data_IF_122407550618
#
_entry.id   IF_122407550618
#
_cell.length_a   1.000
_cell.length_b   1.000
_cell.length_c   1.000
_cell.angle_alpha   90.00
_cell.angle_beta   90.00
_cell.angle_gamma   90.00
#
_symmetry.space_group_name_H-M   'P 1'
#
loop_
_entity.id
_entity.type
_entity.pdbx_description
1 polymer ?
#
# COMPACT_ATOMS: atom_id res chain seq x y z
N UNK A 1 -19.30 -5.05 6.91
CA UNK A 1 -18.53 -3.90 6.50
C UNK A 1 -18.69 -2.31 7.02
N UNK A 2 -17.72 -2.05 8.63
CA UNK A 2 -18.03 -0.69 9.29
C UNK A 2 -16.89 0.15 8.66
N UNK A 3 -17.15 1.20 8.54
CA UNK A 3 -15.82 2.83 8.72
C UNK A 3 -15.70 3.42 9.44
N UNK A 4 -15.02 3.89 10.43
CA UNK A 4 -14.78 4.65 11.67
C UNK A 4 -15.23 6.08 10.91
N UNK A 5 -15.81 7.19 11.20
CA UNK A 5 -16.30 8.00 10.62
C UNK A 5 -15.09 9.15 11.19
N UNK A 6 -14.18 8.66 12.30
CA UNK A 6 -13.26 10.19 12.31
C UNK A 6 -11.71 9.37 11.86
N UNK A 7 -11.43 7.81 11.67
CA UNK A 7 -10.08 7.82 11.16
C UNK A 7 -10.32 6.84 10.01
N UNK A 8 -11.26 6.34 9.29
CA UNK A 8 -11.71 5.94 7.90
C UNK A 8 -10.91 3.89 8.33
N UNK A 9 -10.75 3.64 9.76
CA UNK A 9 -10.95 2.44 9.78
C UNK A 9 -11.85 1.85 9.57
N UNK A 10 -11.60 0.47 8.41
CA UNK A 10 -12.21 -0.71 8.18
C UNK A 10 -12.29 -1.66 8.65
N UNK A 11 -13.55 -2.02 9.66
CA UNK A 11 -13.69 -3.25 10.44
C UNK A 11 -14.60 -4.45 9.71
N UNK A 12 -14.27 -5.95 9.47
CA UNK A 12 -15.14 -6.36 9.22
C UNK A 12 -15.99 -7.28 10.24
N UNK A 13 -16.99 -7.37 10.00
CA UNK A 13 -17.68 -8.23 11.23
C UNK A 13 -19.61 -8.33 10.98
N UNK A 14 -20.04 -8.94 11.95
CA UNK A 14 -21.27 -8.22 12.18
C UNK A 14 -22.02 -6.99 12.39
N UNK A 15 -20.99 -6.31 13.56
CA UNK A 15 -21.35 -5.09 14.21
C UNK A 15 -19.81 -4.36 14.05
N UNK A 16 -19.98 -3.32 14.74
CA UNK A 16 -18.75 -2.40 14.96
C UNK A 16 -18.77 -2.99 15.55
N UNK A 17 -16.89 -2.64 15.93
CA UNK A 17 -16.08 -3.12 17.66
C UNK A 17 -16.97 -1.68 18.73
N UNK A 18 -16.48 -2.09 19.86
CA UNK A 18 -16.98 -1.28 20.95
C UNK A 18 -15.77 -0.12 20.97
N UNK A 19 -14.77 -0.37 20.58
CA UNK A 19 -13.69 0.98 20.20
C UNK A 19 -13.05 0.65 19.03
N UNK A 20 -12.73 1.58 18.02
CA UNK A 20 -11.91 1.80 16.83
C UNK A 20 -10.37 1.21 17.30
N UNK A 21 -9.38 -0.01 16.61
CA UNK A 21 -8.61 -0.38 17.05
C UNK A 21 -7.40 0.77 16.28
N UNK A 22 -7.30 1.86 15.56
CA UNK A 22 -6.74 2.62 15.25
C UNK A 22 -6.65 3.96 16.15
N UNK A 23 -7.82 4.47 16.53
CA UNK A 23 -7.94 5.77 16.97
C UNK A 23 -8.74 6.02 18.30
N UNK A 24 -9.17 4.49 18.57
CA UNK A 24 -9.88 4.72 19.71
C UNK A 24 -11.23 5.47 20.07
N UNK A 25 -11.73 5.88 19.02
CA UNK A 25 -13.07 6.60 18.98
C UNK A 25 -14.04 5.36 19.32
N UNK A 26 -15.01 5.99 19.82
CA UNK A 26 -16.31 4.36 20.36
C UNK A 26 -17.24 4.16 18.68
N UNK A 27 -18.02 2.88 18.93
CA UNK A 27 -18.87 2.10 18.22
C UNK A 27 -20.17 3.09 17.48
N UNK A 28 -20.68 3.95 18.06
CA UNK A 28 -20.96 5.39 17.57
C UNK A 28 -20.55 6.10 16.57
N UNK A 29 -19.55 5.81 16.09
CA UNK A 29 -18.56 6.93 15.47
C UNK A 29 -18.04 5.83 13.87
N UNK A 30 -18.63 4.62 14.43
CA UNK A 30 -19.20 3.52 13.05
C UNK A 30 -20.28 3.99 12.07
N UNK A 31 -20.11 3.66 10.63
CA UNK A 31 -20.76 3.35 9.68
C UNK A 31 -21.17 2.85 8.95
N UNK A 32 -21.97 1.65 9.07
CA UNK A 32 -22.11 0.42 7.76
C UNK A 32 -22.18 1.15 6.40
N UNK A 33 -21.16 0.20 5.57
CA UNK A 33 -20.61 0.44 4.02
C UNK A 33 -22.02 -0.37 3.56
N UNK A 34 -22.44 0.41 2.41
CA UNK A 34 -23.26 0.10 1.34
C UNK A 34 -22.70 -1.11 0.87
N UNK A 35 -23.43 -1.89 0.67
CA UNK A 35 -22.75 -3.70 -0.11
C UNK A 35 -22.00 -3.13 -1.52
N UNK A 36 -22.19 -2.40 -2.52
CA UNK A 36 -21.27 -2.14 -3.83
C UNK A 36 -19.93 -1.65 -2.94
N UNK A 37 -20.10 -0.66 -2.07
CA UNK A 37 -18.97 -0.25 -1.26
C UNK A 37 -18.01 -1.33 -0.80
N UNK A 38 -18.80 -2.26 0.17
CA UNK A 38 -17.68 -2.89 0.68
C UNK A 38 -17.21 -4.11 -0.37
N UNK A 39 -18.24 -4.69 -1.41
CA UNK A 39 -17.26 -5.59 -2.81
C UNK A 39 -16.16 -4.63 -3.50
N UNK A 40 -16.87 -3.60 -3.72
CA UNK A 40 -15.72 -2.91 -4.24
C UNK A 40 -14.43 -2.90 -3.21
N UNK A 41 -14.40 -2.72 -1.65
CA UNK A 41 -13.16 -2.72 -1.42
C UNK A 41 -12.26 -4.23 -1.14
N UNK A 42 -13.31 -5.03 -1.04
CA UNK A 42 -12.66 -6.39 -0.47
C UNK A 42 -11.86 -6.96 -2.06
N UNK A 43 -12.75 -6.52 -3.45
CA UNK A 43 -12.14 -7.24 -4.57
C UNK A 43 -10.82 -6.23 -4.42
N UNK A 44 -10.93 -5.15 -4.40
CA UNK A 44 -9.39 -3.83 -4.46
C UNK A 44 -8.32 -4.51 -3.28
N UNK A 45 -8.51 -5.22 -2.32
CA UNK A 45 -7.89 -5.78 -1.62
C UNK A 45 -6.71 -6.13 -2.02
N UNK A 46 -7.02 -7.50 -2.67
CA UNK A 46 -5.67 -8.29 -3.70
C UNK A 46 -4.89 -7.74 -4.30
N UNK A 47 -5.46 -6.95 -5.41
CA UNK A 47 -4.32 -5.80 -6.32
C UNK A 47 -3.54 -5.02 -5.06
N UNK A 48 -4.16 -4.32 -3.68
CA UNK A 48 -3.63 -3.29 -3.09
C UNK A 48 -2.70 -3.93 -2.60
N UNK A 49 -2.44 -5.44 -1.62
CA UNK A 49 -1.84 -5.92 -1.08
C UNK A 49 -0.08 -6.62 -2.00
N UNK A 50 -0.86 -6.72 -3.27
CA UNK A 50 0.12 -7.15 -4.55
C UNK A 50 0.94 -6.16 -4.65
N UNK A 51 0.32 -4.51 -4.87
CA UNK A 51 1.29 -3.15 -4.82
C UNK A 51 2.42 -2.62 -3.70
N UNK A 52 1.58 -3.45 -2.88
CA UNK A 52 2.15 -3.08 -1.40
C UNK A 52 3.29 -4.20 -1.42
N UNK A 53 3.54 -5.27 -1.56
CA UNK A 53 4.44 -6.50 -1.95
C UNK A 53 5.61 -6.34 -3.01
N UNK A 54 5.09 -5.60 -3.74
CA UNK A 54 5.75 -5.08 -5.23
C UNK A 54 6.81 -4.19 -4.64
N UNK A 55 5.93 -2.99 -3.70
CA UNK A 55 6.72 -2.05 -3.05
C UNK A 55 8.06 -2.47 -2.53
N UNK A 56 7.93 -3.22 -1.45
CA UNK A 56 8.85 -4.52 -0.31
C UNK A 56 10.10 -4.88 -1.45
N UNK A 57 10.00 -5.78 -2.41
CA UNK A 57 10.67 -6.08 -3.36
C UNK A 57 11.47 -4.91 -4.50
N UNK A 58 10.88 -3.94 -4.65
CA UNK A 58 11.59 -2.50 -5.14
C UNK A 58 12.58 -1.96 -4.36
N UNK A 59 12.15 -2.01 -2.69
CA UNK A 59 12.99 -1.31 -2.10
C UNK A 59 14.25 -2.25 -1.96
N UNK A 60 14.07 -3.56 -1.96
CA UNK A 60 14.92 -4.85 -1.76
C UNK A 60 15.78 -4.79 -2.90
N UNK A 61 15.68 -4.64 -4.76
CA UNK A 61 16.25 -3.79 -5.38
C UNK A 61 16.76 -2.56 -5.42
N UNK A 62 16.34 -1.59 -5.33
CA UNK A 62 17.45 -0.78 -4.52
C UNK A 62 18.37 -0.33 -3.79
N UNK A 63 18.06 -0.89 -2.58
CA UNK A 63 19.11 -1.52 -1.71
C UNK A 63 20.42 -2.45 -1.91
N UNK A 64 19.84 -3.39 -2.93
CA UNK A 64 20.81 -4.35 -3.18
C UNK A 64 22.14 -3.55 -4.44
N UNK A 65 20.83 -2.81 -5.53
CA UNK A 65 21.99 -2.03 -6.40
C UNK A 65 22.74 -1.13 -5.64
N UNK A 66 22.44 0.01 -4.47
CA UNK A 66 23.06 0.75 -3.88
C UNK A 66 24.59 -0.23 -3.06
N UNK A 67 24.34 -0.98 -2.52
CA UNK A 67 25.26 -1.95 -2.12
C UNK A 67 26.63 -2.18 -3.29
N UNK A 68 25.47 -3.15 -4.39
CA UNK A 68 26.25 -3.14 -5.74
C UNK A 68 27.16 -2.63 -6.01
N UNK A 69 26.21 -1.36 -6.01
CA UNK A 69 27.47 -0.07 -6.83
C UNK A 69 28.72 0.21 -5.86
N UNK A 70 28.35 0.78 -4.59
CA UNK A 70 29.51 0.42 -3.68
C UNK A 70 30.78 0.15 -3.77
N UNK A 71 30.86 -0.87 -4.32
CA UNK A 71 31.66 -1.95 -4.02
C UNK A 71 32.54 -1.32 -5.43
N UNK A 72 32.51 -0.99 -6.69
CA UNK A 72 32.61 0.06 -7.65
C UNK A 72 33.97 -0.99 -8.49
N UNK A 73 33.77 -2.16 -8.54
CA UNK A 73 34.70 -3.55 -8.82
C UNK A 73 34.84 -3.16 -10.52
N UNK A 74 33.65 -2.81 -11.22
CA UNK A 74 33.65 -3.04 -12.55
C UNK A 74 32.53 -1.86 -13.02
N UNK A 75 32.86 -1.62 -14.67
CA UNK A 75 32.14 -0.16 -15.05
C UNK A 75 31.16 -1.00 -15.68
N UNK A 76 30.55 -1.93 -16.28
CA UNK A 76 29.58 -2.72 -16.33
C UNK A 76 28.90 -2.98 -15.53
N UNK A 77 29.57 -3.43 -14.40
CA UNK A 77 28.57 -3.48 -13.35
C UNK A 77 27.79 -2.53 -12.76
N UNK A 78 28.59 -1.10 -12.73
CA UNK A 78 28.39 -0.40 -11.84
C UNK A 78 27.25 0.40 -12.86
N UNK A 79 27.23 0.29 -13.99
CA UNK A 79 26.57 1.14 -14.94
C UNK A 79 24.80 -0.19 -14.76
N UNK A 80 25.00 -1.09 -14.89
CA UNK A 80 23.76 -2.29 -14.20
C UNK A 80 23.03 -2.00 -13.01
N UNK A 81 23.90 -1.71 -12.40
CA UNK A 81 23.40 -1.42 -10.78
C UNK A 81 22.77 0.29 -10.50
N UNK A 82 23.70 1.16 -11.34
CA UNK A 82 23.12 2.72 -11.74
C UNK A 82 21.26 2.48 -12.34
N UNK A 83 21.52 1.58 -12.51
CA UNK A 83 20.13 1.48 -13.68
C UNK A 83 18.80 0.81 -13.02
N UNK A 84 19.20 -0.27 -12.32
CA UNK A 84 18.41 -0.84 -11.47
C UNK A 84 17.96 -0.23 -10.53
N UNK A 85 18.66 0.87 -9.48
CA UNK A 85 18.17 1.69 -8.44
C UNK A 85 17.20 2.72 -8.95
N UNK A 86 17.56 3.36 -10.42
CA UNK A 86 16.70 4.07 -10.85
C UNK A 86 15.44 3.56 -11.00
N UNK A 87 14.83 2.64 -11.99
CA UNK A 87 14.25 1.66 -12.19
C UNK A 87 13.12 1.00 -11.27
N UNK A 88 14.45 0.89 -10.39
CA UNK A 88 13.52 0.55 -8.84
C UNK A 88 12.29 1.32 -8.13
N UNK A 89 13.30 2.68 -8.13
CA UNK A 89 12.92 3.90 -7.86
C UNK A 89 11.32 4.47 -8.30
N UNK A 90 11.51 4.58 -10.06
CA UNK A 90 10.68 4.77 -11.03
C UNK A 90 9.21 4.21 -10.55
N UNK A 91 8.96 3.03 -10.40
CA UNK A 91 8.55 2.06 -10.24
C UNK A 91 7.75 2.38 -8.89
N UNK A 92 8.29 2.30 -7.94
CA UNK A 92 7.97 2.64 -6.57
C UNK A 92 6.99 3.58 -6.66
N UNK A 93 7.71 5.00 -6.93
CA UNK A 93 6.82 6.20 -7.36
C UNK A 93 5.52 6.46 -8.27
N UNK A 94 5.24 5.14 -9.15
CA UNK A 94 4.28 4.88 -9.98
C UNK A 94 3.69 3.67 -9.37
N UNK A 95 3.86 2.55 -8.67
CA UNK A 95 3.09 2.13 -7.54
C UNK A 95 2.03 2.99 -6.66
N UNK A 96 2.97 4.10 -5.75
CA UNK A 96 2.45 4.99 -4.97
C UNK A 96 1.47 5.92 -5.63
N UNK A 97 1.59 6.38 -6.78
CA UNK A 97 0.99 7.44 -7.62
C UNK A 97 -0.34 6.10 -8.24
N UNK A 98 -0.56 4.94 -8.52
CA UNK A 98 -1.73 4.05 -8.25
C UNK A 98 -2.49 3.72 -6.99
N UNK A 99 -1.90 3.52 -5.76
CA UNK A 99 -2.51 2.82 -4.45
C UNK A 99 -3.17 4.67 -4.22
N UNK A 100 -2.63 5.85 -4.52
CA UNK A 100 -2.98 7.30 -4.16
C UNK A 100 -4.73 7.70 -5.42
N UNK A 101 -4.71 7.03 -6.37
CA UNK A 101 -5.84 6.60 -7.01
C UNK A 101 -7.12 5.85 -6.28
N UNK A 102 -6.91 4.47 -5.89
CA UNK A 102 -7.43 4.10 -5.11
C UNK A 102 -8.09 4.19 -3.87
N UNK A 103 -7.09 4.97 -2.99
CA UNK A 103 -7.38 5.45 -1.65
C UNK A 103 -8.72 6.60 -1.75
N UNK A 104 -8.34 7.75 -3.69
CA UNK A 104 -9.46 8.69 -3.87
C UNK A 104 -10.81 8.35 -4.66
N UNK A 105 -10.84 6.76 -5.10
CA UNK A 105 -11.53 6.30 -5.28
C UNK A 105 -12.43 5.08 -4.43
N UNK A 106 -12.17 5.01 -3.29
CA UNK A 106 -12.69 4.36 -2.22
C UNK A 106 -12.36 2.79 -2.22
N UNK A 107 -11.93 2.26 -3.50
CA UNK A 107 -11.06 1.21 -3.07
C UNK A 107 -9.90 0.58 -2.39
N UNK A 108 -10.17 1.73 -0.99
CA UNK A 108 -9.08 1.26 -0.17
C UNK A 108 -9.83 1.33 1.37
N UNK A 109 -9.45 0.03 2.27
CA UNK A 109 -10.03 -0.25 3.78
C UNK A 109 -9.53 -1.89 3.87
#
# INVERSE_FOLDING_TARGET
MFKCGVCGYIHEGEAAPEQCPKCGAPKEKFAALPEEAANLIERSRITNDIHVQLLSLLENIQFLAEEGREEDLDPGCNKLFDRLRQSAVEYRQSIKAELQGHMNKGKWG
#
